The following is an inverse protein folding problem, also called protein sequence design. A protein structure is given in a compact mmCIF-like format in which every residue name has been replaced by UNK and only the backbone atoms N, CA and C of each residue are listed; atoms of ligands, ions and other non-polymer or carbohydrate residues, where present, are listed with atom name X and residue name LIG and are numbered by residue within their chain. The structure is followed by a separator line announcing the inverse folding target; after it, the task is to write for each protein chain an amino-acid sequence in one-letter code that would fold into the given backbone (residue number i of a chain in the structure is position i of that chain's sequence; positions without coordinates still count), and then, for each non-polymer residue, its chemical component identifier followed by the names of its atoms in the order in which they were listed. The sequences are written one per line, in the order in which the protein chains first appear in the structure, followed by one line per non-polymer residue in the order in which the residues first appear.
data_IF_583897071136
#
_entry.id   IF_583897071136
#
_cell.length_a   1.000
_cell.length_b   1.000
_cell.length_c   1.000
_cell.angle_alpha   90.00
_cell.angle_beta   90.00
_cell.angle_gamma   90.00
#
_symmetry.space_group_name_H-M   'P 1'
#
loop_
_entity.id
_entity.type
_entity.pdbx_description
1 polymer ?
#
# COMPACT_ATOMS: atom_id res chain seq x y z
N UNK A 1 -10.15 -47.83 -40.71
CA UNK A 1 -8.49 -48.20 -40.14
C UNK A 1 -7.98 -46.89 -39.95
N UNK A 2 -8.47 -46.06 -39.58
CA UNK A 2 -7.39 -44.98 -39.45
C UNK A 2 -7.69 -44.11 -37.80
N UNK A 3 -8.03 -45.33 -36.99
CA UNK A 3 -8.52 -44.60 -35.55
C UNK A 3 -7.26 -45.37 -34.43
N UNK A 4 -6.23 -45.99 -34.69
CA UNK A 4 -5.88 -47.08 -33.96
C UNK A 4 -3.89 -47.08 -34.09
N UNK A 5 -3.51 -45.62 -34.53
CA UNK A 5 -2.89 -45.51 -34.53
C UNK A 5 -2.34 -44.22 -33.47
N UNK A 6 -2.98 -43.40 -33.39
CA UNK A 6 -2.73 -42.17 -32.36
C UNK A 6 -2.65 -42.55 -30.90
N UNK A 7 -2.58 -43.99 -30.22
CA UNK A 7 -3.21 -44.26 -28.84
C UNK A 7 -1.62 -44.89 -28.31
N UNK A 8 -0.63 -45.10 -29.17
CA UNK A 8 0.71 -45.36 -28.72
C UNK A 8 1.90 -44.20 -28.25
N UNK A 9 1.77 -42.98 -28.26
CA UNK A 9 2.67 -41.69 -28.69
C UNK A 9 2.55 -40.89 -26.84
N UNK A 10 1.50 -41.33 -26.42
CA UNK A 10 0.59 -40.68 -25.27
C UNK A 10 1.03 -40.95 -23.79
N UNK A 11 1.63 -42.05 -23.89
CA UNK A 11 2.41 -42.61 -22.58
C UNK A 11 3.96 -42.08 -21.88
N UNK A 12 4.74 -41.34 -22.49
CA UNK A 12 6.22 -40.92 -22.17
C UNK A 12 5.94 -39.15 -22.31
N UNK A 13 5.31 -38.31 -21.44
CA UNK A 13 6.00 -36.72 -21.28
C UNK A 13 4.80 -37.06 -19.40
N UNK A 14 6.31 -37.06 -18.51
CA UNK A 14 5.56 -36.66 -17.15
C UNK A 14 6.65 -36.79 -16.34
N UNK A 15 7.17 -34.84 -16.43
CA UNK A 15 7.76 -34.10 -15.98
C UNK A 15 8.61 -33.48 -16.39
N UNK A 16 8.39 -32.11 -16.48
CA UNK A 16 9.71 -31.14 -16.59
C UNK A 16 8.74 -29.53 -16.23
N UNK A 17 9.02 -28.87 -15.78
CA UNK A 17 8.03 -27.47 -15.12
C UNK A 17 9.21 -26.57 -16.33
N UNK A 18 8.30 -24.97 -17.00
CA UNK A 18 9.08 -24.10 -17.43
C UNK A 18 9.36 -24.12 -19.05
N UNK A 19 8.08 -23.17 -19.43
CA UNK A 19 8.75 -22.06 -20.59
C UNK A 19 9.17 -22.91 -21.96
N UNK A 20 8.37 -23.10 -23.10
CA UNK A 20 8.57 -22.91 -24.72
C UNK A 20 8.65 -24.82 -25.09
N UNK A 21 8.05 -25.50 -24.95
CA UNK A 21 8.41 -26.68 -26.14
C UNK A 21 6.91 -26.95 -26.86
N UNK A 22 6.21 -26.17 -27.29
CA UNK A 22 4.94 -26.17 -28.00
C UNK A 22 6.01 -26.85 -29.66
N UNK A 23 6.83 -25.98 -29.94
CA UNK A 23 7.39 -25.44 -31.31
C UNK A 23 7.85 -27.06 -31.66
N UNK A 24 8.55 -27.96 -30.61
CA UNK A 24 9.75 -28.57 -31.44
C UNK A 24 9.08 -30.01 -31.98
N UNK A 25 7.52 -30.59 -31.56
CA UNK A 25 6.57 -31.59 -31.90
C UNK A 25 6.46 -31.44 -33.51
N UNK A 26 6.08 -30.19 -33.84
CA UNK A 26 5.13 -30.07 -35.19
C UNK A 26 6.00 -29.88 -36.10
N UNK A 27 7.93 -30.22 -35.80
CA UNK A 27 8.43 -29.83 -36.74
C UNK A 27 8.98 -31.33 -37.22
N UNK A 28 9.37 -32.06 -36.51
CA UNK A 28 9.81 -33.90 -37.09
C UNK A 28 7.99 -34.15 -37.59
N UNK A 29 6.43 -33.96 -37.53
CA UNK A 29 5.66 -34.60 -38.45
C UNK A 29 5.71 -34.43 -39.95
N UNK A 30 6.23 -33.01 -39.76
CA UNK A 30 6.34 -32.13 -41.66
C UNK A 30 7.58 -33.01 -42.33
N UNK A 31 8.81 -33.40 -41.62
CA UNK A 31 9.98 -33.97 -42.22
C UNK A 31 9.72 -35.20 -42.82
N UNK A 32 8.95 -36.19 -41.71
CA UNK A 32 8.19 -37.80 -41.77
C UNK A 32 7.57 -37.42 -43.27
N UNK A 33 6.54 -37.09 -43.53
CA UNK A 33 5.90 -36.92 -44.82
C UNK A 33 6.65 -36.65 -46.01
N UNK A 34 7.35 -36.34 -46.06
CA UNK A 34 8.51 -35.63 -47.63
C UNK A 34 9.58 -36.93 -47.66
N UNK A 35 9.90 -37.63 -46.94
CA UNK A 35 10.90 -38.90 -47.40
C UNK A 35 9.81 -40.22 -47.95
N UNK A 36 8.97 -39.88 -48.66
CA UNK A 36 8.40 -41.21 -49.15
C UNK A 36 7.95 -41.44 -50.51
N UNK A 37 7.76 -40.15 -51.27
CA UNK A 37 7.41 -39.58 -52.22
C UNK A 37 9.03 -39.37 -53.97
N UNK A 38 9.00 -39.90 -54.57
CA UNK A 38 9.94 -40.13 -55.97
C UNK A 38 9.46 -39.07 -56.54
N UNK A 39 9.59 -37.98 -57.24
CA UNK A 39 9.21 -36.79 -57.30
C UNK A 39 10.26 -36.72 -58.58
N UNK A 40 9.60 -36.11 -59.66
CA UNK A 40 10.27 -35.79 -61.01
C UNK A 40 10.67 -34.22 -61.25
N UNK A 41 12.16 -34.46 -61.48
CA UNK A 41 12.99 -33.24 -61.16
C UNK A 41 12.63 -32.22 -61.90
N UNK A 42 11.70 -32.05 -62.99
CA UNK A 42 11.07 -30.85 -63.63
C UNK A 42 10.20 -30.18 -63.11
N UNK A 43 8.91 -30.65 -62.32
CA UNK A 43 8.39 -30.09 -60.96
C UNK A 43 8.36 -29.46 -60.13
N UNK A 44 10.02 -30.03 -59.66
CA UNK A 44 10.46 -28.99 -58.25
C UNK A 44 10.78 -27.54 -57.97
N UNK A 45 10.87 -27.15 -59.09
CA UNK A 45 11.34 -25.90 -59.44
C UNK A 45 10.54 -24.46 -59.49
N UNK A 46 9.06 -25.17 -59.67
CA UNK A 46 7.74 -24.37 -59.50
C UNK A 46 7.57 -24.32 -58.34
N UNK A 47 7.26 -25.34 -57.37
CA UNK A 47 6.59 -25.70 -56.39
C UNK A 47 8.42 -25.42 -55.29
N UNK A 48 9.17 -25.19 -55.42
CA UNK A 48 10.09 -24.72 -54.49
C UNK A 48 10.10 -23.58 -54.44
N UNK A 49 9.32 -22.70 -55.24
CA UNK A 49 9.41 -21.10 -55.52
C UNK A 49 8.46 -20.55 -54.29
N UNK A 50 7.19 -21.63 -55.22
CA UNK A 50 5.94 -21.55 -53.94
C UNK A 50 5.69 -21.55 -52.44
N UNK A 51 6.56 -22.67 -52.00
CA UNK A 51 6.98 -23.11 -50.69
C UNK A 51 7.89 -22.57 -49.96
N UNK A 52 8.73 -21.54 -50.52
CA UNK A 52 9.87 -20.63 -49.91
C UNK A 52 9.26 -19.31 -49.70
N UNK A 53 8.18 -19.34 -50.72
CA UNK A 53 7.70 -17.61 -50.49
C UNK A 53 6.46 -18.21 -49.31
N UNK A 54 5.69 -19.10 -49.45
CA UNK A 54 5.23 -19.46 -47.93
C UNK A 54 5.69 -19.63 -46.56
N UNK A 55 6.73 -20.42 -47.02
CA UNK A 55 7.78 -20.06 -45.16
C UNK A 55 8.11 -18.69 -44.88
N UNK A 56 8.53 -18.15 -46.29
CA UNK A 56 8.98 -16.75 -45.99
C UNK A 56 7.84 -15.36 -45.22
N UNK A 57 6.39 -15.76 -45.22
CA UNK A 57 5.15 -15.49 -45.25
C UNK A 57 5.07 -15.88 -43.56
N UNK A 58 4.93 -17.04 -43.51
CA UNK A 58 4.53 -17.67 -42.33
C UNK A 58 5.49 -17.46 -41.17
N UNK A 59 6.96 -17.38 -41.69
CA UNK A 59 7.92 -16.39 -40.26
C UNK A 59 7.88 -15.01 -40.63
N UNK A 60 7.50 -14.37 -41.44
CA UNK A 60 6.98 -13.13 -41.64
C UNK A 60 5.71 -12.90 -40.86
N UNK A 61 4.66 -13.81 -40.22
CA UNK A 61 3.46 -13.23 -39.45
C UNK A 61 4.08 -13.91 -37.64
N UNK A 62 5.30 -14.98 -37.64
CA UNK A 62 5.66 -15.15 -36.81
C UNK A 62 6.20 -13.70 -35.87
N UNK A 63 7.19 -12.89 -36.56
CA UNK A 63 7.94 -11.99 -36.46
C UNK A 63 6.71 -10.71 -36.08
N UNK A 64 5.40 -10.97 -36.86
CA UNK A 64 4.69 -10.00 -36.11
C UNK A 64 3.62 -10.20 -34.94
N UNK A 65 3.92 -11.68 -34.10
CA UNK A 65 3.85 -12.03 -32.82
C UNK A 65 4.23 -10.73 -31.59
N UNK A 66 3.58 -9.44 -31.64
CA UNK A 66 3.94 -8.51 -30.71
C UNK A 66 4.29 -8.92 -29.70
N UNK A 67 5.46 -8.86 -29.45
CA UNK A 67 6.05 -8.39 -28.18
C UNK A 67 5.01 -7.26 -27.97
N UNK A 68 3.41 -7.96 -26.84
CA UNK A 68 3.43 -6.95 -25.86
C UNK A 68 4.19 -6.95 -25.20
N UNK A 69 4.75 -5.44 -24.82
CA UNK A 69 6.05 -4.91 -23.92
C UNK A 69 5.05 -4.96 -23.00
N UNK A 70 5.60 -5.90 -22.15
CA UNK A 70 4.86 -6.41 -20.53
C UNK A 70 5.30 -5.02 -20.00
N UNK A 71 4.30 -4.38 -19.59
CA UNK A 71 3.94 -2.88 -19.29
C UNK A 71 4.48 -2.70 -17.92
N UNK A 72 5.83 -2.22 -17.68
CA UNK A 72 6.77 -2.12 -16.47
C UNK A 72 5.84 -0.91 -15.43
N UNK A 73 5.43 0.21 -16.79
CA UNK A 73 4.40 1.25 -15.92
C UNK A 73 3.29 0.82 -15.49
N UNK A 74 3.19 -0.63 -15.59
CA UNK A 74 1.53 -1.34 -14.92
C UNK A 74 1.95 -1.77 -13.60
N UNK A 75 2.99 -2.35 -13.55
CA UNK A 75 3.91 -2.89 -12.23
C UNK A 75 4.28 -2.26 -11.07
N UNK A 76 4.80 -1.38 -11.74
CA UNK A 76 5.44 0.08 -11.09
C UNK A 76 4.12 0.66 -10.43
N UNK A 77 3.26 1.26 -11.05
CA UNK A 77 2.03 1.78 -10.47
C UNK A 77 1.51 1.23 -9.49
N UNK A 78 1.19 -0.39 -10.25
CA UNK A 78 0.24 -1.09 -8.57
C UNK A 78 1.32 -1.38 -7.50
N UNK A 79 2.36 -1.46 -7.69
CA UNK A 79 3.48 -1.29 -6.16
C UNK A 79 2.89 0.14 -5.72
N UNK A 80 3.06 1.16 -6.40
CA UNK A 80 3.40 2.52 -5.81
C UNK A 80 1.75 3.00 -5.01
N UNK A 81 0.84 2.17 -5.75
CA UNK A 81 -0.64 2.63 -5.44
C UNK A 81 -0.87 1.84 -4.01
N UNK A 82 -0.06 0.31 -3.58
CA UNK A 82 0.11 -0.09 -2.51
C UNK A 82 0.78 0.29 -1.45
N UNK A 83 1.98 1.02 -1.81
CA UNK A 83 3.09 1.58 -0.82
C UNK A 83 1.96 3.00 -0.23
N UNK A 84 1.21 3.46 -1.12
CA UNK A 84 0.45 4.72 -0.90
C UNK A 84 -0.60 4.36 0.09
N UNK A 85 -1.20 3.63 -0.11
CA UNK A 85 -2.55 2.65 0.71
C UNK A 85 -1.77 2.35 2.29
N UNK A 86 -0.68 1.67 2.53
CA UNK A 86 -0.02 1.30 3.69
C UNK A 86 0.30 2.78 4.10
N UNK A 87 1.04 3.81 3.39
CA UNK A 87 1.57 5.06 3.96
C UNK A 87 0.14 5.83 4.74
N UNK A 88 -1.12 5.99 4.10
CA UNK A 88 -2.20 6.63 4.36
C UNK A 88 -2.71 5.66 5.92
N UNK A 89 -2.88 4.66 5.41
CA UNK A 89 -3.02 3.39 6.82
C UNK A 89 -2.25 3.87 8.09
N UNK A 90 -0.88 4.05 7.83
CA UNK A 90 -0.01 4.11 8.69
C UNK A 90 -0.10 5.93 9.39
N UNK A 91 -0.01 6.83 8.75
CA UNK A 91 -0.15 8.20 8.78
C UNK A 91 -1.81 8.48 9.79
N UNK A 92 -2.85 7.57 9.35
CA UNK A 92 -4.10 7.33 10.20
C UNK A 92 -4.03 7.04 11.02
N UNK A 93 -2.82 5.66 11.70
CA UNK A 93 -3.11 5.31 12.76
C UNK A 93 -1.67 6.09 14.05
N UNK A 94 -1.22 6.69 13.18
CA UNK A 94 -0.02 7.66 13.99
C UNK A 94 -1.33 8.87 14.55
N UNK A 95 -1.69 9.46 13.71
CA UNK A 95 -2.59 10.24 14.02
C UNK A 95 -3.71 10.37 15.39
N UNK A 96 -4.39 9.17 15.35
CA UNK A 96 -5.32 8.49 16.26
C UNK A 96 -4.68 8.24 17.63
N UNK A 97 -3.75 8.06 17.56
CA UNK A 97 -2.84 7.57 18.86
C UNK A 97 -2.56 9.17 19.39
N UNK A 98 -1.67 9.47 18.93
CA UNK A 98 -1.42 11.27 19.16
C UNK A 98 -2.82 11.99 19.81
N UNK A 99 -3.73 12.01 19.13
CA UNK A 99 -4.65 12.49 19.30
C UNK A 99 -5.94 11.82 20.30
N UNK A 100 -5.69 10.79 20.62
CA UNK A 100 -5.78 9.77 22.19
C UNK A 100 -5.00 10.50 23.29
N UNK A 101 -4.01 10.56 22.63
CA UNK A 101 -2.78 11.14 24.20
C UNK A 101 -2.89 12.86 24.37
N UNK A 102 -3.39 13.42 23.27
CA UNK A 102 -4.07 15.27 23.63
C UNK A 102 -4.92 14.91 24.17
N UNK A 103 -6.17 14.46 23.72
CA UNK A 103 -7.66 14.10 24.40
C UNK A 103 -7.73 13.61 25.82
N UNK A 104 -6.49 13.10 26.59
CA UNK A 104 -5.96 12.91 28.20
C UNK A 104 -5.30 13.85 28.70
N UNK A 105 -4.64 15.21 27.84
CA UNK A 105 -4.16 16.18 28.58
C UNK A 105 -5.38 16.94 29.31
N UNK A 106 -5.31 17.98 30.27
CA UNK A 106 -6.07 18.48 30.75
C UNK A 106 -5.59 20.12 30.99
N UNK A 107 -6.72 21.09 31.43
CA UNK A 107 -5.92 22.12 31.19
C UNK A 107 -5.11 22.45 32.38
N UNK A 108 -4.48 21.73 33.11
CA UNK A 108 -3.32 22.18 34.13
C UNK A 108 -2.11 21.58 33.16
N UNK A 109 -1.83 20.52 31.53
CA UNK A 109 -1.31 19.92 31.18
C UNK A 109 -1.21 18.67 31.42
N UNK A 110 0.16 17.71 31.40
CA UNK A 110 -0.16 16.52 31.16
C UNK A 110 -0.76 15.48 32.69
N UNK A 111 -1.34 14.74 32.66
CA UNK A 111 -1.64 13.29 33.74
C UNK A 111 -0.57 13.08 34.41
N UNK A 112 -0.45 12.40 35.60
CA UNK A 112 0.60 12.07 36.06
C UNK A 112 1.23 10.66 35.06
N UNK A 113 0.20 9.86 34.82
CA UNK A 113 0.40 8.61 34.00
C UNK A 113 -0.95 8.23 32.79
N UNK A 114 -0.38 8.26 31.70
CA UNK A 114 -1.15 8.37 30.56
C UNK A 114 -1.77 6.83 30.64
N UNK A 115 -2.94 6.50 29.88
CA UNK A 115 -3.64 5.77 29.61
C UNK A 115 -2.87 4.65 28.04
N UNK A 116 -2.85 3.53 28.13
CA UNK A 116 -2.08 3.78 27.12
C UNK A 116 -2.58 1.82 26.74
N UNK A 117 -4.35 1.67 27.27
CA UNK A 117 -5.06 0.70 26.43
C UNK A 117 -5.15 0.46 24.96
N UNK A 118 -5.00 1.46 23.88
CA UNK A 118 -4.79 1.29 22.61
C UNK A 118 -3.25 0.81 22.24
N UNK A 119 -2.41 1.05 22.92
CA UNK A 119 -1.06 0.85 22.48
C UNK A 119 -0.42 -0.81 22.30
N UNK A 120 0.85 -0.96 22.44
CA UNK A 120 1.22 -2.15 23.05
C UNK A 120 1.78 -2.21 24.68
N UNK A 121 1.86 -3.50 24.91
CA UNK A 121 2.33 -3.77 26.09
C UNK A 121 3.58 -3.40 26.71
N UNK A 122 4.32 -2.76 25.47
CA UNK A 122 6.12 -2.39 26.11
C UNK A 122 5.75 -0.98 25.80
N UNK A 123 4.39 -0.14 25.38
CA UNK A 123 4.84 1.13 25.46
C UNK A 123 4.73 1.91 26.68
N UNK A 124 5.81 3.18 26.50
CA UNK A 124 5.52 3.84 27.92
C UNK A 124 5.89 5.33 27.25
N UNK A 125 5.47 6.26 28.12
CA UNK A 125 5.60 7.68 28.10
C UNK A 125 6.31 8.31 28.93
N UNK A 126 7.64 9.26 28.38
CA UNK A 126 8.43 10.15 29.10
C UNK A 126 7.98 11.64 29.08
N UNK A 127 7.40 11.96 30.29
CA UNK A 127 7.23 13.18 29.72
C UNK A 127 8.57 14.89 30.57
N UNK A 128 8.80 14.99 29.24
CA UNK A 128 9.64 16.48 29.19
C UNK A 128 8.84 17.66 29.58
N UNK A 129 7.70 17.95 29.34
CA UNK A 129 7.31 19.32 30.08
C UNK A 129 5.80 19.02 30.43
N UNK A 130 5.69 18.91 31.42
CA UNK A 130 4.18 18.50 31.72
C UNK A 130 3.38 19.68 32.23
N UNK A 131 3.37 20.98 31.79
CA UNK A 131 2.28 22.58 32.28
C UNK A 131 2.64 23.03 31.32
N UNK A 132 1.06 23.73 31.82
CA UNK A 132 1.28 25.37 30.56
C UNK A 132 1.48 25.92 30.96
N UNK A 133 1.73 26.13 32.45
CA UNK A 133 1.64 27.47 33.18
C UNK A 133 2.72 28.55 33.34
N UNK A 134 4.31 27.45 32.84
CA UNK A 134 5.70 28.65 32.57
C UNK A 134 5.51 29.08 31.24
N UNK A 135 4.60 29.35 30.56
CA UNK A 135 3.99 30.10 28.80
C UNK A 135 4.23 29.49 28.00
N UNK A 136 4.86 28.15 27.66
CA UNK A 136 5.50 27.30 26.46
C UNK A 136 4.09 25.67 26.68
N UNK A 137 4.42 25.29 26.00
CA UNK A 137 3.55 24.07 25.82
C UNK A 137 3.92 22.52 26.35
N UNK A 138 3.38 21.76 26.70
CA UNK A 138 3.77 20.84 26.98
C UNK A 138 4.38 19.66 25.76
N UNK A 139 5.11 18.75 26.17
CA UNK A 139 6.50 17.98 25.07
C UNK A 139 6.03 16.26 26.12
N UNK A 140 6.20 15.31 25.41
CA UNK A 140 6.56 14.21 25.50
C UNK A 140 6.95 13.40 24.44
N UNK A 141 7.70 12.30 25.09
CA UNK A 141 8.27 10.82 23.81
C UNK A 141 7.07 9.63 24.10
N UNK A 142 6.49 9.31 23.35
CA UNK A 142 6.09 7.55 23.52
C UNK A 142 7.28 7.08 22.96
N UNK A 143 7.60 5.80 23.68
CA UNK A 143 8.56 4.60 23.53
C UNK A 143 7.86 3.37 23.05
N UNK A 144 7.60 2.81 22.22
CA UNK A 144 7.00 1.59 21.31
C UNK A 144 8.08 0.22 21.99
N UNK A 145 9.18 0.51 22.60
CA UNK A 145 10.36 -0.32 22.93
C UNK A 145 10.87 -0.61 21.52
N UNK A 146 11.94 -1.83 21.58
CA UNK A 146 13.26 -1.89 21.06
C UNK A 146 13.06 -2.24 19.23
N UNK A 147 13.61 -2.16 18.06
CA UNK A 147 13.71 -2.27 17.46
C UNK A 147 13.99 -3.81 16.94
N UNK A 148 14.25 -4.71 17.67
CA UNK A 148 15.13 -6.39 17.51
C UNK A 148 13.52 -6.78 16.69
N UNK A 149 13.74 -7.55 15.45
CA UNK A 149 12.97 -8.48 14.48
C UNK A 149 13.12 -9.56 15.08
N UNK A 150 11.90 -10.57 15.31
CA UNK A 150 10.66 -9.57 14.87
C UNK A 150 9.93 -9.21 16.00
N UNK A 151 9.55 -8.23 15.77
CA UNK A 151 8.48 -7.35 16.74
C UNK A 151 7.54 -8.35 17.62
N UNK A 152 7.75 -8.19 19.15
CA UNK A 152 7.56 -9.11 19.95
C UNK A 152 5.99 -8.54 19.85
N UNK A 153 5.30 -9.89 20.34
CA UNK A 153 3.52 -9.56 20.48
C UNK A 153 2.67 -8.54 21.46
N UNK A 154 4.01 -7.78 22.71
CA UNK A 154 3.66 -7.32 23.40
C UNK A 154 3.86 -5.81 22.39
N UNK A 155 4.66 -5.50 21.63
CA UNK A 155 5.03 -4.21 20.69
C UNK A 155 3.43 -4.30 19.78
N UNK A 156 2.58 -5.07 19.59
CA UNK A 156 1.77 -5.01 19.02
C UNK A 156 0.13 -4.32 19.60
N UNK A 157 -0.01 -3.09 18.74
CA UNK A 157 -1.20 -2.54 19.09
C UNK A 157 -2.70 -2.80 19.14
N UNK A 158 -3.68 -2.14 19.82
CA UNK A 158 -4.83 -2.91 19.49
C UNK A 158 -5.44 -2.67 17.82
N UNK A 159 -4.98 -1.84 17.20
CA UNK A 159 -5.32 -2.09 15.79
C UNK A 159 -4.62 -3.54 15.11
N UNK A 160 -4.05 -4.07 15.91
CA UNK A 160 -3.41 -4.82 15.27
C UNK A 160 -2.22 -4.30 14.85
N UNK A 161 -1.46 -3.60 14.45
CA UNK A 161 -0.10 -3.30 14.07
C UNK A 161 1.07 -3.01 15.08
N UNK A 162 2.17 -3.82 14.60
CA UNK A 162 3.24 -3.64 15.41
C UNK A 162 3.73 -2.42 15.37
N UNK A 163 4.41 -1.97 16.57
CA UNK A 163 5.72 -0.41 16.69
C UNK A 163 6.63 -0.71 17.32
N UNK A 164 7.87 -0.15 17.11
CA UNK A 164 8.80 -0.11 17.67
C UNK A 164 9.63 1.35 17.59
N UNK A 165 10.45 1.60 18.26
CA UNK A 165 10.99 3.14 18.39
C UNK A 165 10.27 4.02 19.31
N UNK A 166 10.45 5.45 18.79
CA UNK A 166 9.93 6.48 19.65
C UNK A 166 9.06 7.84 18.40
N UNK A 167 7.92 8.21 19.58
CA UNK A 167 7.81 9.56 18.50
C UNK A 167 7.56 10.56 19.75
N UNK A 168 7.42 11.78 19.27
CA UNK A 168 7.74 12.94 20.23
C UNK A 168 5.95 13.50 19.69
N UNK A 169 6.01 14.52 20.82
CA UNK A 169 4.58 15.08 20.92
C UNK A 169 4.74 16.14 21.40
N UNK A 170 4.16 17.60 20.97
CA UNK A 170 4.01 18.74 21.84
C UNK A 170 2.27 19.52 21.42
N UNK A 171 2.36 19.89 22.77
CA UNK A 171 1.13 20.58 22.19
C UNK A 171 0.89 21.79 22.94
N UNK A 172 0.97 22.76 22.02
CA UNK A 172 0.98 24.38 22.71
C UNK A 172 0.09 25.29 23.30
N UNK A 173 -1.16 24.31 23.60
CA UNK A 173 -2.14 24.95 24.81
C UNK A 173 -2.93 23.89 25.28
N UNK A 174 -3.94 23.87 25.66
CA UNK A 174 -5.01 23.13 26.66
C UNK A 174 -5.43 22.61 24.95
N UNK A 175 -4.95 20.90 24.89
CA UNK A 175 -5.58 20.18 23.95
C UNK A 175 -7.32 20.76 23.84
N UNK A 176 -7.95 20.58 24.66
CA UNK A 176 -9.73 20.64 24.16
C UNK A 176 -9.72 22.39 23.63
N UNK A 177 -9.27 23.19 23.89
CA UNK A 177 -9.03 24.33 22.97
C UNK A 177 -9.38 24.01 21.77
N UNK A 178 -10.29 25.17 20.89
CA UNK A 178 -10.07 25.37 20.16
C UNK A 178 -9.05 25.87 19.43
N UNK A 179 -8.38 25.44 18.09
CA UNK A 179 -7.43 26.32 17.54
C UNK A 179 -5.90 25.71 18.16
N UNK A 180 -6.16 24.80 19.48
CA UNK A 180 -4.88 24.26 19.81
C UNK A 180 -4.36 23.50 18.71
N UNK A 181 -2.73 23.50 18.60
CA UNK A 181 -1.85 22.36 17.96
C UNK A 181 -0.70 22.00 18.54
N UNK A 182 -0.95 20.47 18.15
CA UNK A 182 -0.42 19.26 18.70
C UNK A 182 0.64 19.11 16.91
N UNK A 183 1.48 18.85 17.69
CA UNK A 183 2.70 18.54 16.78
C UNK A 183 3.43 17.35 17.42
N UNK A 184 3.79 16.67 16.02
CA UNK A 184 4.15 15.29 16.12
C UNK A 184 5.44 14.91 15.16
N UNK A 185 6.61 14.31 15.68
CA UNK A 185 7.27 14.07 15.15
C UNK A 185 7.61 12.94 15.46
N UNK A 186 8.36 12.12 14.62
CA UNK A 186 9.12 10.85 14.67
C UNK A 186 10.30 11.35 13.37
N UNK A 187 11.78 11.86 13.98
CA UNK A 187 13.12 11.54 13.50
C UNK A 187 13.30 10.20 13.01
N UNK A 188 14.35 10.58 11.80
CA UNK A 188 14.92 9.11 11.12
C UNK A 188 15.69 8.96 12.40
N UNK A 189 16.29 9.08 13.35
CA UNK A 189 16.87 8.64 14.27
C UNK A 189 16.41 8.16 15.66
N UNK A 190 15.35 8.43 15.53
CA UNK A 190 14.11 7.50 16.27
C UNK A 190 14.16 6.23 15.82
N UNK A 191 14.43 5.73 14.98
CA UNK A 191 14.36 4.30 14.50
C UNK A 191 12.82 3.95 14.65
N UNK A 192 11.60 4.51 14.37
CA UNK A 192 10.64 4.29 14.35
C UNK A 192 10.21 2.77 13.17
N UNK A 193 9.62 2.11 13.50
CA UNK A 193 8.87 0.71 12.63
C UNK A 193 7.68 0.52 13.11
N UNK A 194 6.77 0.28 12.04
CA UNK A 194 5.39 0.06 11.99
C UNK A 194 5.24 -0.87 10.98
N UNK A 195 4.14 -1.63 11.17
CA UNK A 195 3.26 -2.56 10.42
C UNK A 195 2.31 -4.00 10.97
N UNK A 196 1.69 -4.72 9.80
CA UNK A 196 1.05 -5.49 10.62
C UNK A 196 1.94 -6.50 10.65
N UNK A 197 2.97 -7.30 9.48
CA UNK A 197 4.22 -7.95 9.91
C UNK A 197 4.98 -7.95 10.62
N UNK A 198 4.83 -8.24 11.59
CA UNK A 198 6.11 -8.27 13.50
C UNK A 198 7.57 -8.66 12.20
N UNK A 199 7.78 -8.82 11.07
CA UNK A 199 8.97 -9.65 10.72
C UNK A 199 9.69 -8.54 9.49
N UNK A 200 8.33 -7.74 9.13
CA UNK A 200 8.97 -6.73 7.82
C UNK A 200 8.66 -5.72 8.02
N UNK A 201 8.40 -4.91 9.14
CA UNK A 201 7.49 -3.33 9.79
C UNK A 201 8.62 -2.59 8.50
N UNK A 202 7.59 -1.14 8.36
CA UNK A 202 8.56 0.01 7.54
C UNK A 202 8.88 0.70 8.26
N UNK A 203 10.02 0.88 8.33
CA UNK A 203 10.96 2.19 8.68
C UNK A 203 10.43 3.50 8.36
N UNK A 204 9.57 4.42 9.32
CA UNK A 204 9.24 5.58 8.36
C UNK A 204 9.92 7.07 9.42
N UNK A 205 9.51 8.09 9.36
CA UNK A 205 10.14 9.63 9.55
C UNK A 205 8.62 10.05 9.66
N UNK A 206 8.33 10.77 10.09
CA UNK A 206 6.74 12.14 9.95
C UNK A 206 7.07 12.86 11.10
N UNK A 207 6.45 14.39 9.78
CA UNK A 207 6.51 15.77 10.31
C UNK A 207 5.13 16.10 10.58
N UNK A 208 4.09 16.41 11.42
CA UNK A 208 2.87 16.40 11.22
C UNK A 208 2.12 17.66 12.04
N UNK A 209 1.42 18.26 11.39
CA UNK A 209 0.67 19.33 12.80
C UNK A 209 -0.85 18.95 12.64
N UNK A 210 -1.45 18.87 14.00
CA UNK A 210 -2.66 18.93 13.80
C UNK A 210 -3.80 20.07 14.92
N UNK A 211 -4.43 20.46 14.02
CA UNK A 211 -5.10 21.95 14.64
C UNK A 211 -6.51 21.72 14.91
N UNK A 212 -6.98 21.84 16.22
CA UNK A 212 -8.21 21.10 17.10
C UNK A 212 -9.66 22.22 15.91
N UNK A 213 -10.38 21.86 15.55
CA UNK A 213 -11.20 23.33 15.16
C UNK A 213 -12.42 23.06 15.83
N UNK A 214 -13.18 22.04 16.62
CA UNK A 214 -13.63 21.56 17.43
C UNK A 214 -13.74 20.33 17.87
N UNK A 215 -14.86 19.76 18.87
CA UNK A 215 -14.16 18.44 19.68
C UNK A 215 -14.58 17.24 18.68
N UNK A 216 -14.74 17.43 17.51
CA UNK A 216 -14.79 16.60 16.58
C UNK A 216 -13.93 16.53 15.68
N UNK A 217 -13.77 17.94 15.03
CA UNK A 217 -12.82 18.04 13.89
C UNK A 217 -11.70 18.71 13.65
N UNK A 218 -10.82 18.00 13.31
CA UNK A 218 -9.49 18.22 13.15
C UNK A 218 -8.59 18.44 11.89
N UNK A 219 -7.92 19.60 11.70
CA UNK A 219 -6.79 19.89 10.36
C UNK A 219 -5.92 19.51 10.77
N UNK A 220 -5.76 18.26 9.99
CA UNK A 220 -3.83 17.81 9.67
C UNK A 220 -2.86 18.14 8.40
N UNK A 221 -1.64 18.88 9.06
CA UNK A 221 -0.98 19.35 7.89
C UNK A 221 0.06 18.57 7.91
N UNK A 222 0.23 17.84 6.79
CA UNK A 222 1.98 16.56 7.05
C UNK A 222 2.46 17.25 5.93
N UNK A 223 3.73 18.33 6.40
CA UNK A 223 4.51 18.39 6.04
C UNK A 223 5.94 17.20 5.65
N UNK A 224 5.69 16.15 6.31
CA UNK A 224 6.06 15.43 5.73
C UNK A 224 5.92 13.80 6.03
N UNK A 225 5.81 12.45 5.58
CA UNK A 225 5.82 11.55 6.02
C UNK A 225 6.64 10.60 5.21
N UNK A 226 7.73 9.76 5.97
CA UNK A 226 8.70 9.16 4.74
C UNK A 226 8.75 8.03 5.12
N UNK A 227 8.52 6.95 4.15
CA UNK A 227 8.51 5.64 4.27
C UNK A 227 10.03 5.20 3.33
N UNK A 228 11.37 4.49 4.47
CA UNK A 228 12.63 4.32 4.24
C UNK A 228 12.23 2.64 3.34
N UNK A 229 12.50 2.51 2.45
CA UNK A 229 12.41 1.18 1.62
C UNK A 229 13.88 0.80 0.55
N UNK A 230 13.62 0.80 -0.34
CA UNK A 230 14.83 0.61 -1.33
C UNK A 230 14.85 1.79 -2.11
N UNK A 231 14.10 2.83 -2.38
CA UNK A 231 13.52 3.84 -2.67
C UNK A 231 12.48 4.76 -1.44
N UNK A 232 12.99 6.17 -1.04
CA UNK A 232 12.44 6.71 0.11
C UNK A 232 11.09 7.27 -0.95
N UNK A 233 9.69 7.06 -0.05
CA UNK A 233 8.82 7.64 -0.85
C UNK A 233 8.30 7.98 0.09
N UNK A 234 7.96 9.83 0.05
CA UNK A 234 8.03 11.09 1.28
C UNK A 234 6.05 11.43 0.47
N UNK A 235 5.06 11.52 1.59
CA UNK A 235 3.82 11.68 1.31
C UNK A 235 3.85 13.44 1.84
N UNK A 236 2.87 14.05 1.47
CA UNK A 236 3.17 15.69 1.91
C UNK A 236 1.53 16.26 1.31
N UNK A 237 0.94 16.66 2.21
CA UNK A 237 -0.42 17.72 2.27
C UNK A 237 -1.26 17.91 3.24
N UNK A 238 -2.44 18.01 2.86
CA UNK A 238 -3.38 18.14 4.48
C UNK A 238 -4.52 17.35 4.22
N UNK A 239 -5.20 16.89 5.53
CA UNK A 239 -6.35 16.12 5.69
C UNK A 239 -7.36 16.91 6.84
N UNK A 240 -8.41 16.81 6.65
CA UNK A 240 -9.14 16.48 7.93
C UNK A 240 -10.04 15.39 8.55
N UNK A 241 -9.46 15.42 9.92
CA UNK A 241 -9.85 14.39 10.63
C UNK A 241 -11.42 14.81 11.24
N UNK A 242 -12.26 13.81 10.73
CA UNK A 242 -13.73 13.98 12.12
C UNK A 242 -14.26 13.11 12.39
N UNK A 243 -14.36 13.05 13.88
CA UNK A 243 -14.57 12.23 14.27
C UNK A 243 -16.22 11.73 14.57
N UNK A 244 -16.77 10.57 13.49
CA UNK A 244 -18.20 10.60 13.48
C UNK A 244 -19.01 9.72 14.55
N UNK A 245 -18.34 9.18 15.56
CA UNK A 245 -18.71 8.76 16.68
C UNK A 245 -17.43 8.39 17.97
N UNK A 246 -17.38 8.95 18.74
CA UNK A 246 -16.49 9.25 19.59
C UNK A 246 -16.75 8.57 21.50
N UNK A 247 -15.77 7.36 21.74
CA UNK A 247 -15.89 6.82 22.98
C UNK A 247 -14.93 7.33 23.75
N UNK A 248 -15.08 8.14 24.32
CA UNK A 248 -14.57 8.91 25.15
C UNK A 248 -13.96 8.40 27.01
N UNK A 249 -13.14 7.77 27.48
CA UNK A 249 -11.78 8.20 26.97
C UNK A 249 -11.19 7.21 26.09
N UNK A 250 -10.52 7.37 24.85
CA UNK A 250 -9.90 6.57 24.05
C UNK A 250 -10.41 7.03 22.63
N UNK A 251 -9.44 5.71 22.23
CA UNK A 251 -9.94 5.66 20.61
C UNK A 251 -11.06 4.38 20.29
N UNK A 252 -10.65 3.35 21.29
CA UNK A 252 -11.60 2.21 21.17
C UNK A 252 -13.12 2.55 20.78
N UNK A 253 -13.58 2.11 19.74
CA UNK A 253 -15.12 2.34 19.44
C UNK A 253 -15.38 3.63 18.58
N UNK A 254 -14.34 4.50 17.77
CA UNK A 254 -14.27 5.52 17.34
C UNK A 254 -14.68 4.81 15.92
N UNK A 255 -15.56 6.04 15.34
CA UNK A 255 -15.48 6.26 13.84
C UNK A 255 -14.99 7.35 13.10
N UNK A 256 -13.95 7.30 12.11
CA UNK A 256 -13.27 8.66 11.84
C UNK A 256 -13.94 8.39 10.25
N UNK A 257 -13.91 9.65 10.07
CA UNK A 257 -13.91 10.14 8.57
C UNK A 257 -12.82 10.74 8.02
N UNK A 258 -12.44 10.47 7.01
CA UNK A 258 -10.88 11.64 6.51
C UNK A 258 -11.24 12.21 5.22
N UNK A 259 -11.19 13.26 4.93
CA UNK A 259 -11.05 13.97 3.58
C UNK A 259 -9.38 14.35 3.59
N UNK A 260 -8.81 15.16 2.57
CA UNK A 260 -7.52 14.79 1.95
C UNK A 260 -7.11 15.02 0.93
N UNK A 261 -5.86 15.26 0.74
CA UNK A 261 -5.07 15.88 -0.56
C UNK A 261 -3.95 16.36 -0.51
N UNK A 262 -2.84 15.97 -1.02
CA UNK A 262 -1.43 16.30 -1.34
C UNK A 262 -0.89 15.83 -2.57
N UNK A 263 0.53 15.67 -2.09
CA UNK A 263 1.61 15.16 -3.47
C UNK A 263 2.14 14.23 -2.77
N UNK A 264 2.83 12.99 -3.42
CA UNK A 264 3.48 11.73 -3.04
C UNK A 264 5.05 11.73 -4.00
N UNK A 265 5.92 12.04 -3.18
CA UNK A 265 7.24 11.86 -4.70
C UNK A 265 7.80 10.59 -3.87
N UNK A 266 8.39 10.25 -4.93
CA UNK A 266 9.68 9.09 -4.99
C UNK A 266 11.11 9.84 -5.30
N UNK A 267 11.71 8.93 -4.76
CA UNK A 267 13.03 10.13 -5.15
C UNK A 267 13.68 9.89 -6.50
N UNK A 268 13.04 9.44 -7.41
CA UNK A 268 13.45 9.12 -8.51
C UNK A 268 12.08 9.06 -10.00
N UNK A 269 11.24 9.25 -9.26
CA UNK A 269 9.99 9.68 -9.95
C UNK A 269 9.54 10.72 -10.04
N UNK A 270 8.30 10.68 -11.24
CA UNK A 270 7.68 11.94 -11.11
C UNK A 270 6.77 12.53 -9.79
N UNK A 271 6.07 13.20 -9.37
CA UNK A 271 5.91 14.15 -8.54
C UNK A 271 4.02 13.07 -8.66
N UNK A 272 3.27 13.11 -7.90
CA UNK A 272 2.40 12.44 -7.95
C UNK A 272 1.10 12.91 -6.96
N UNK A 273 -0.31 13.21 -7.55
CA UNK A 273 -0.96 13.89 -6.64
C UNK A 273 -1.88 13.18 -6.19
N UNK A 274 -2.31 13.27 -4.18
CA UNK A 274 -3.48 12.42 -4.48
C UNK A 274 -4.22 12.80 -3.68
N UNK A 275 -5.95 12.94 -3.58
CA UNK A 275 -7.20 13.19 -3.60
C UNK A 275 -8.04 11.93 -3.53
N UNK A 276 -8.26 13.02 -1.60
CA UNK A 276 -9.77 11.56 -1.59
C UNK A 276 -10.63 12.44 -1.99
N UNK A 277 -11.19 11.82 -2.91
CA UNK A 277 -12.79 11.81 -4.03
C UNK A 277 -13.96 11.19 -2.87
N UNK A 278 -13.71 10.49 -2.40
CA UNK A 278 -14.47 9.94 -1.71
C UNK A 278 -14.09 10.13 0.23
N UNK A 279 -15.12 10.34 0.95
CA UNK A 279 -14.23 10.45 2.53
C UNK A 279 -13.69 8.87 2.80
N UNK A 280 -12.57 8.77 3.12
CA UNK A 280 -12.36 7.78 4.17
C UNK A 280 -12.87 7.14 5.09
N UNK A 281 -13.66 6.40 5.10
CA UNK A 281 -14.23 5.86 6.52
C UNK A 281 -13.06 4.93 7.33
N UNK A 282 -13.12 5.02 8.52
CA UNK A 282 -12.16 3.79 9.35
C UNK A 282 -13.12 3.81 10.96
N UNK A 283 -13.26 2.40 11.05
CA UNK A 283 -13.81 1.90 12.22
C UNK A 283 -13.13 1.55 13.00
N UNK A 284 -12.50 2.44 14.67
CA UNK A 284 -12.08 1.42 15.71
C UNK A 284 -12.26 0.57 16.04
N UNK A 285 -12.85 -0.89 15.53
CA UNK A 285 -13.18 -1.77 16.67
C UNK A 285 -12.34 -3.31 16.68
N UNK A 286 -12.09 -4.32 17.24
CA UNK A 286 -11.31 -4.93 17.33
C UNK A 286 -11.86 -6.08 16.07
N UNK A 287 -10.67 -6.14 15.10
CA UNK A 287 -10.69 -6.53 13.88
C UNK A 287 -11.10 -5.96 12.46
N UNK A 288 -11.11 -4.84 12.86
CA UNK A 288 -11.41 -3.68 11.67
C UNK A 288 -10.66 -2.52 11.83
N UNK A 289 -9.87 -2.21 13.21
CA UNK A 289 -9.15 -0.65 13.17
C UNK A 289 -7.61 -0.23 12.25
N UNK A 290 -7.19 -1.70 11.49
CA UNK A 290 -6.25 -1.61 10.62
C UNK A 290 -6.13 -0.82 9.62
N UNK A 291 -7.70 -0.85 9.46
CA UNK A 291 -7.28 -0.34 7.34
C UNK A 291 -9.04 0.67 7.48
N UNK A 292 -8.94 1.61 6.73
CA UNK A 292 -10.12 1.80 5.83
C UNK A 292 -11.17 1.09 5.38
N UNK A 293 -12.55 1.09 5.91
CA UNK A 293 -13.71 0.25 5.71
C UNK A 293 -14.68 0.57 3.93
N UNK A 294 -14.08 2.08 3.89
CA UNK A 294 -15.17 2.87 2.68
C UNK A 294 -14.14 3.93 2.26
N UNK A 295 -14.14 4.45 0.89
CA UNK A 295 -13.84 5.46 0.30
C UNK A 295 -13.00 5.44 -0.81
N UNK A 296 -12.63 6.37 -1.62
CA UNK A 296 -12.49 6.35 -2.77
C UNK A 296 -10.86 7.40 -2.42
N UNK A 297 -9.32 7.07 -3.34
CA UNK A 297 -8.66 8.08 -3.53
C UNK A 297 -8.20 8.02 -4.91
N UNK A 298 -7.90 9.34 -5.68
CA UNK A 298 -7.42 9.60 -6.75
C UNK A 298 -6.36 9.38 -7.04
N UNK A 299 -5.04 8.89 -7.38
CA UNK A 299 -3.47 9.38 -7.61
C UNK A 299 -3.68 9.83 -9.17
N UNK A 300 -3.17 10.84 -9.19
CA UNK A 300 -2.92 11.57 -10.40
C UNK A 300 -1.19 11.87 -10.90
N UNK A 301 -0.68 11.16 -11.91
CA UNK A 301 0.39 11.84 -12.63
C UNK A 301 0.23 12.85 -13.60
N UNK A 302 1.15 13.97 -13.44
CA UNK A 302 0.57 15.26 -13.89
C UNK A 302 0.53 14.82 -15.64
N UNK A 303 0.98 14.22 -16.39
CA UNK A 303 0.55 13.94 -17.64
C UNK A 303 0.14 12.31 -18.33
N UNK A 304 0.16 11.26 -17.71
CA UNK A 304 0.32 10.38 -17.98
C UNK A 304 -1.11 8.84 -17.54
N UNK A 305 -1.76 9.07 -16.17
CA UNK A 305 -2.57 8.16 -16.31
C UNK A 305 -2.92 8.64 -14.53
N UNK A 306 -4.50 8.08 -14.80
CA UNK A 306 -5.11 8.04 -12.99
C UNK A 306 -5.08 7.15 -12.90
N UNK A 307 -5.11 6.50 -11.50
CA UNK A 307 -4.82 5.81 -10.73
C UNK A 307 -6.40 5.43 -9.64
N UNK A 308 -7.10 4.70 -9.33
CA UNK A 308 -8.27 4.81 -8.55
C UNK A 308 -8.18 3.89 -7.50
N UNK A 309 -8.10 3.92 -6.31
CA UNK A 309 -8.27 3.16 -4.97
C UNK A 309 -9.41 3.08 -4.50
N UNK A 310 -10.09 2.09 -4.72
CA UNK A 310 -11.14 1.95 -4.07
C UNK A 310 -11.35 1.01 -2.53
N UNK A 311 -11.39 1.55 -1.38
CA UNK A 311 -11.27 0.90 -0.18
C UNK A 311 -13.13 -0.06 0.57
N UNK A 312 -14.11 0.26 -0.38
CA UNK A 312 -14.80 -1.02 -0.32
C UNK A 312 -15.61 -1.16 -1.98
N UNK A 313 -14.75 -2.09 -2.69
CA UNK A 313 -14.87 -2.49 -3.97
C UNK A 313 -15.93 -3.60 -3.74
N UNK A 314 -17.29 -3.75 -2.84
CA UNK A 314 -18.22 -5.10 -2.48
C UNK A 314 -19.34 -4.06 -2.04
N UNK A 315 -18.96 -2.22 -1.53
CA UNK A 315 -20.54 -1.62 -1.12
C UNK A 315 -20.76 -2.22 -0.08
N UNK A 316 -20.30 -2.83 1.13
CA UNK A 316 -20.35 -3.75 2.00
C UNK A 316 -19.59 -3.79 3.43
N UNK A 317 -19.21 -1.92 3.67
CA UNK A 317 -17.83 -1.73 4.58
C UNK A 317 -17.59 -2.88 5.93
N UNK A 318 -16.93 -4.15 4.98
CA UNK A 318 -16.30 -5.29 5.47
C UNK A 318 -14.72 -4.96 5.84
N UNK A 319 -13.95 -5.59 6.45
CA UNK A 319 -13.08 -5.17 7.27
C UNK A 319 -11.92 -6.26 6.91
N UNK A 320 -11.75 -6.55 4.96
CA UNK A 320 -11.44 -7.59 4.92
C UNK A 320 -9.88 -6.63 4.03
N UNK A 321 -9.93 -5.69 4.69
CA UNK A 321 -8.75 -5.27 3.49
C UNK A 321 -8.43 -5.14 2.30
N UNK A 322 -9.08 -5.04 1.65
CA UNK A 322 -10.00 -5.38 -0.08
C UNK A 322 -9.34 -4.16 -0.52
N UNK A 323 -8.64 -3.50 -1.39
CA UNK A 323 -8.68 -2.14 -2.01
C UNK A 323 -8.46 -2.29 -3.48
N UNK A 324 -9.80 -2.14 -4.17
CA UNK A 324 -9.61 -1.90 -5.60
C UNK A 324 -9.04 -1.37 -6.21
N UNK A 325 -7.70 -1.59 -7.08
CA UNK A 325 -6.47 -0.36 -7.47
C UNK A 325 -7.08 -0.39 -9.04
N UNK A 326 -7.57 0.55 -9.96
CA UNK A 326 -8.30 0.99 -10.99
C UNK A 326 -7.09 2.02 -11.80
N UNK A 327 -6.28 1.20 -12.73
CA UNK A 327 -5.16 1.60 -14.21
C UNK A 327 -5.54 1.81 -15.32
N UNK A 328 -5.62 2.80 -15.70
CA UNK A 328 -5.88 3.22 -16.64
C UNK A 328 -7.23 2.34 -17.82
N UNK A 329 -8.09 2.47 -16.50
CA UNK A 329 -9.50 1.20 -16.67
C UNK A 329 -9.22 -0.23 -16.47
N UNK A 330 -8.14 -0.78 -16.11
CA UNK A 330 -8.13 -1.86 -15.49
C UNK A 330 -7.94 -1.77 -14.18
N UNK A 331 -8.65 -2.56 -13.53
CA UNK A 331 -8.57 -3.05 -11.76
C UNK A 331 -7.93 -4.14 -11.28
N UNK A 332 -7.26 -3.98 -10.73
CA UNK A 332 -6.68 -5.14 -9.67
C UNK A 332 -7.38 -5.10 -8.34
N UNK A 333 -7.63 -6.31 -7.86
CA UNK A 333 -7.89 -6.14 -6.09
C UNK A 333 -7.05 -6.67 -5.72
N UNK A 334 -5.97 -5.64 -4.39
CA UNK A 334 -5.03 -5.99 -3.92
C UNK A 334 -5.79 -6.15 -2.00
N UNK A 335 -4.67 -7.22 -1.48
CA UNK A 335 -5.16 -7.26 -0.13
C UNK A 335 -3.84 -6.96 0.82
N UNK A 336 -4.05 -5.74 1.75
CA UNK A 336 -3.17 -4.93 2.98
C UNK A 336 -2.86 -5.72 3.71
N UNK A 337 -1.38 -6.28 3.34
CA UNK A 337 -0.45 -6.95 4.42
C UNK A 337 0.25 -6.55 4.90
#
# INVERSE_FOLDING_TARGET
MLVRQFCKYWIKCKRCFGGNQYYICFIEAVFATFATTQFDFRMIRKYLHHTLIALVFMLGLIAMQSCERINQHKEDGLQMATDYCLMQSELASIIELADEMGDQTAGKGTPPEFILGAFGKTTSVIISDSTYFDGDGIEFEINFGPNTLPLSENQRGYDGKYRSGKMHIKIQSHYQEKTSKLELEIDKSDNFWMGINPNQPKNIAISCSVIRQDSKTHNVTIESLDFFGKNTITLKGSAQLVKLTSSNPGIIGNKYQILGNGVLMESDHDELTWEVVQPLIKNVVPGCSSEYVNGMVLLKDSDKSTTTLDYDPFENESCDRIVRVTIAGKSTDITLD
#
